data_IF_525612976437
#
_entry.id   IF_525612976437
#
_cell.length_a   1.000
_cell.length_b   1.000
_cell.length_c   1.000
_cell.angle_alpha   90.00
_cell.angle_beta   90.00
_cell.angle_gamma   90.00
#
_symmetry.space_group_name_H-M   'P 1'
#
loop_
_entity.id
_entity.type
_entity.pdbx_description
1 polymer ?
#
# COMPACT_ATOMS: atom_id res chain seq x y z
N UNK A 1 21.99 -5.59 -12.94
CA UNK A 1 23.78 -6.35 -12.38
C UNK A 1 23.00 -7.21 -10.84
N UNK A 2 23.68 -8.24 -10.82
CA UNK A 2 22.82 -8.92 -9.54
C UNK A 2 23.77 -8.62 -8.17
N UNK A 3 22.85 -8.73 -7.44
CA UNK A 3 23.59 -8.61 -5.88
C UNK A 3 24.09 -10.23 -5.64
N UNK A 4 25.22 -10.52 -4.99
CA UNK A 4 25.60 -11.89 -4.74
C UNK A 4 26.32 -12.42 -3.64
N UNK A 5 26.31 -10.66 -2.77
CA UNK A 5 26.95 -11.09 -1.13
C UNK A 5 27.24 -9.99 -0.50
N UNK A 6 27.79 -9.89 0.60
CA UNK A 6 28.41 -8.21 1.16
C UNK A 6 29.11 -7.36 0.60
N UNK A 7 29.16 -6.00 0.63
CA UNK A 7 30.05 -5.18 -0.11
C UNK A 7 31.09 -4.55 0.87
N UNK A 8 31.91 -4.11 0.52
CA UNK A 8 33.03 -3.39 1.03
C UNK A 8 33.00 -2.00 1.63
N UNK A 9 32.75 -1.58 2.80
CA UNK A 9 32.36 -0.37 3.34
C UNK A 9 31.41 -0.21 3.05
N UNK A 10 30.41 -1.38 2.77
CA UNK A 10 28.26 -1.14 3.23
C UNK A 10 28.66 -0.97 4.68
N UNK A 11 27.20 -0.35 5.15
CA UNK A 11 26.85 -0.25 6.62
C UNK A 11 26.43 -1.71 6.72
N UNK A 12 26.31 -2.16 8.37
CA UNK A 12 26.05 -3.50 8.29
C UNK A 12 24.58 -3.54 8.75
N UNK A 13 23.98 -2.30 8.99
CA UNK A 13 22.40 -1.84 9.37
C UNK A 13 21.77 -1.32 9.00
N UNK A 14 20.52 -0.85 8.70
CA UNK A 14 19.68 -0.08 8.05
C UNK A 14 18.75 -0.02 9.19
N UNK A 15 18.03 0.94 8.75
CA UNK A 15 17.12 1.45 9.37
C UNK A 15 15.73 2.02 9.49
N UNK A 16 14.71 1.28 8.68
CA UNK A 16 13.50 1.45 7.82
C UNK A 16 12.29 1.82 8.81
N UNK A 17 11.01 2.45 8.55
CA UNK A 17 10.23 2.80 9.33
C UNK A 17 9.12 2.89 8.07
N UNK A 18 7.53 2.73 8.49
CA UNK A 18 6.68 3.36 7.21
C UNK A 18 5.55 2.12 7.40
N UNK A 19 5.00 2.28 5.99
CA UNK A 19 3.75 1.44 5.67
C UNK A 19 4.07 -0.19 6.35
N UNK A 20 2.13 -0.23 6.45
CA UNK A 20 2.29 -1.60 6.88
C UNK A 20 1.63 -2.50 5.29
N UNK A 21 0.89 -1.72 4.82
CA UNK A 21 0.59 -2.54 3.32
C UNK A 21 1.64 -3.22 2.75
N UNK A 22 2.84 -2.97 2.67
CA UNK A 22 3.96 -3.92 2.32
C UNK A 22 5.13 -4.94 3.60
N UNK A 23 4.25 -4.75 5.03
CA UNK A 23 5.63 -4.98 5.62
C UNK A 23 5.33 -6.72 5.54
N UNK A 24 4.89 -7.27 5.36
CA UNK A 24 4.87 -8.79 4.91
C UNK A 24 5.91 -9.17 4.18
N UNK A 25 5.97 -8.50 2.93
CA UNK A 25 6.93 -8.32 1.34
C UNK A 25 8.22 -7.73 2.09
N UNK A 26 8.44 -6.76 3.08
CA UNK A 26 8.72 -5.92 3.30
C UNK A 26 10.30 -7.37 4.01
N UNK A 27 9.71 -7.98 4.81
CA UNK A 27 9.93 -8.69 6.00
C UNK A 27 10.46 -9.88 5.32
N UNK A 28 10.06 -10.74 4.01
CA UNK A 28 10.50 -11.80 3.40
C UNK A 28 11.79 -11.00 2.64
N UNK A 29 11.84 -9.95 1.23
CA UNK A 29 12.82 -9.27 1.23
C UNK A 29 14.08 -9.29 2.05
N UNK A 30 14.08 -8.45 3.38
CA UNK A 30 14.86 -8.08 4.07
C UNK A 30 15.77 -9.54 4.83
N UNK A 31 15.14 -10.57 4.91
CA UNK A 31 15.00 -11.61 5.34
C UNK A 31 16.39 -12.04 4.35
N UNK A 32 15.73 -12.08 3.09
CA UNK A 32 17.02 -12.78 2.31
C UNK A 32 17.88 -12.08 1.85
N UNK A 33 17.49 -10.72 1.85
CA UNK A 33 18.62 -9.73 1.41
C UNK A 33 19.68 -10.07 2.96
N UNK A 34 19.61 -10.23 3.66
CA UNK A 34 20.57 -10.53 5.15
C UNK A 34 20.80 -11.90 4.59
N UNK A 35 20.70 -12.74 4.42
CA UNK A 35 21.45 -14.16 4.04
C UNK A 35 22.22 -14.17 3.20
N UNK A 36 21.99 -13.03 2.48
CA UNK A 36 22.71 -12.67 0.83
C UNK A 36 23.91 -11.97 1.46
N UNK A 37 23.47 -10.66 2.23
CA UNK A 37 24.85 -9.52 1.94
C UNK A 37 25.18 -9.61 3.72
N UNK A 38 24.69 -10.35 4.51
CA UNK A 38 24.71 -10.06 5.95
C UNK A 38 24.48 -8.75 6.56
N UNK A 39 23.38 -7.75 5.62
CA UNK A 39 23.36 -6.50 5.85
C UNK A 39 21.90 -6.34 6.78
N UNK A 40 21.49 -6.15 7.79
CA UNK A 40 20.15 -6.15 8.05
C UNK A 40 19.65 -5.36 8.44
N UNK A 41 18.21 -5.14 8.70
CA UNK A 41 17.01 -4.31 7.80
C UNK A 41 16.25 -4.26 9.10
N UNK A 42 16.26 -3.14 10.10
CA UNK A 42 15.31 -3.36 10.84
C UNK A 42 14.04 -2.10 10.46
N UNK A 43 13.12 -3.01 10.22
CA UNK A 43 11.98 -2.18 9.44
C UNK A 43 11.00 -2.26 10.73
N UNK A 44 10.27 -0.76 11.00
CA UNK A 44 9.02 -1.02 12.21
C UNK A 44 8.27 -0.62 10.88
N UNK A 45 7.00 -1.46 10.81
CA UNK A 45 5.61 -0.96 10.27
C UNK A 45 4.67 -0.56 11.65
N UNK A 46 4.95 1.01 11.29
CA UNK A 46 4.11 1.81 12.32
C UNK A 46 3.45 3.05 11.36
N UNK A 47 2.92 2.96 10.26
CA UNK A 47 1.97 3.36 9.09
C UNK A 47 2.53 4.33 8.49
N UNK A 48 2.25 4.59 6.89
CA UNK A 48 2.73 5.80 5.82
C UNK A 48 3.30 7.02 6.23
N UNK A 49 2.13 7.02 7.35
CA UNK A 49 2.40 8.62 8.22
C UNK A 49 3.67 8.50 8.91
N UNK A 50 3.96 7.87 9.88
CA UNK A 50 4.98 7.37 10.36
C UNK A 50 6.01 7.39 9.89
N UNK A 51 6.15 6.74 8.73
CA UNK A 51 7.45 6.50 8.28
C UNK A 51 7.77 7.83 7.20
N UNK A 52 6.81 8.62 6.65
CA UNK A 52 6.78 10.02 6.04
C UNK A 52 7.49 10.95 7.19
N UNK A 53 7.43 10.63 8.27
CA UNK A 53 7.51 11.63 9.63
C UNK A 53 9.01 10.82 10.17
N UNK A 54 9.18 9.96 9.99
CA UNK A 54 10.49 9.31 10.64
C UNK A 54 11.45 9.99 9.61
N UNK A 55 11.20 9.55 8.30
CA UNK A 55 12.63 9.84 7.25
C UNK A 55 12.86 11.52 7.29
N UNK A 56 11.51 12.57 7.06
CA UNK A 56 11.76 13.92 7.28
C UNK A 56 12.22 14.68 8.72
N UNK A 57 12.23 13.50 9.80
CA UNK A 57 13.02 13.79 10.71
C UNK A 57 14.16 13.52 10.99
N UNK A 58 14.63 12.86 10.16
CA UNK A 58 15.89 11.91 9.96
C UNK A 58 16.36 10.83 11.14
N UNK A 59 15.29 10.29 11.70
CA UNK A 59 15.45 9.26 12.09
C UNK A 59 15.25 7.42 12.17
N UNK A 60 15.46 7.62 10.93
CA UNK A 60 14.99 6.16 9.79
C UNK A 60 16.21 6.88 8.55
N UNK A 61 16.77 5.60 8.38
CA UNK A 61 17.93 5.58 7.02
C UNK A 61 16.96 5.72 5.70
N UNK A 62 15.76 5.25 5.70
CA UNK A 62 14.58 4.93 4.72
C UNK A 62 13.13 4.79 5.55
N UNK A 63 12.16 5.72 4.87
CA UNK A 63 10.96 5.76 5.19
C UNK A 63 9.72 5.23 3.82
N UNK A 64 9.00 4.55 4.33
CA UNK A 64 8.42 3.49 3.33
C UNK A 64 6.34 4.05 3.54
N UNK A 65 6.24 4.67 1.92
CA UNK A 65 4.83 4.66 1.99
C UNK A 65 3.52 4.03 0.97
N UNK A 66 2.67 3.79 1.20
CA UNK A 66 1.55 3.90 0.10
C UNK A 66 0.43 4.78 -0.29
N UNK A 67 1.08 6.26 0.21
CA UNK A 67 0.09 7.59 -0.62
C UNK A 67 1.77 8.07 -0.92
N UNK A 68 1.88 8.58 -2.07
CA UNK A 68 2.78 9.49 -2.68
C UNK A 68 2.81 10.99 -1.35
N UNK A 69 3.62 11.33 -1.25
CA UNK A 69 3.99 12.37 -0.19
C UNK A 69 3.71 13.61 -1.18
N UNK A 70 3.02 14.09 -0.48
CA UNK A 70 2.47 16.04 -1.44
C UNK A 70 3.69 17.11 -1.38
N UNK A 71 3.43 17.40 -2.08
CA UNK A 71 4.51 18.57 -2.27
C UNK A 71 4.64 19.57 -0.76
N UNK A 72 4.20 19.62 -0.21
CA UNK A 72 4.51 19.96 1.36
C UNK A 72 5.14 19.35 2.12
N UNK A 73 4.30 17.81 2.19
CA UNK A 73 5.56 17.35 3.08
C UNK A 73 7.16 16.82 2.37
N UNK A 74 7.24 17.25 1.49
CA UNK A 74 8.71 17.08 0.69
C UNK A 74 8.81 18.43 1.22
N UNK A 75 8.65 19.32 1.00
CA UNK A 75 9.42 20.33 1.61
C UNK A 75 9.53 20.13 2.91
N UNK A 76 8.77 19.98 3.35
CA UNK A 76 9.29 19.61 5.06
C UNK A 76 10.16 18.80 5.90
N UNK A 77 10.91 17.48 4.96
CA UNK A 77 11.97 16.83 4.83
C UNK A 77 13.52 17.46 4.59
N UNK A 78 13.73 17.51 6.23
CA UNK A 78 14.96 18.28 6.80
C UNK A 78 16.19 18.64 6.04
N UNK A 79 15.74 16.46 5.69
CA UNK A 79 17.79 15.67 5.42
C UNK A 79 17.94 16.35 3.66
N UNK A 80 16.87 17.47 2.74
CA UNK A 80 16.72 17.35 1.47
C UNK A 80 15.96 16.71 0.64
N UNK A 81 16.24 16.50 -0.62
CA UNK A 81 15.57 16.11 -1.72
C UNK A 81 15.08 14.62 -1.79
N UNK A 82 14.06 14.44 -1.33
CA UNK A 82 13.15 13.05 -1.50
C UNK A 82 13.07 12.07 -2.51
N UNK A 83 13.47 10.76 -2.63
CA UNK A 83 12.91 9.92 -4.13
C UNK A 83 11.76 8.81 -3.66
N UNK A 84 10.73 8.95 -4.41
CA UNK A 84 10.19 7.95 -4.28
C UNK A 84 10.28 6.18 -5.23
N UNK A 85 10.99 5.38 -4.27
CA UNK A 85 11.09 4.41 -5.27
C UNK A 85 10.21 3.40 -5.26
N UNK A 86 8.86 2.73 -6.35
CA UNK A 86 8.39 1.82 -6.41
C UNK A 86 8.74 0.50 -5.68
N UNK A 87 8.82 -0.05 -5.17
CA UNK A 87 8.86 -1.51 -4.70
C UNK A 87 8.07 -2.27 -5.13
N UNK A 88 6.65 -2.75 -5.15
CA UNK A 88 5.69 -3.44 -5.25
C UNK A 88 4.03 -2.89 -5.18
N UNK A 89 3.42 -3.33 -6.01
CA UNK A 89 1.66 -3.15 -6.02
C UNK A 89 0.98 -4.14 -5.33
N UNK A 90 -0.22 -3.54 -4.71
CA UNK A 90 -1.26 -4.32 -4.45
C UNK A 90 -2.24 -4.01 -4.48
N UNK A 91 -3.50 -4.68 -3.83
CA UNK A 91 -4.84 -4.63 -3.41
C UNK A 91 -5.19 -4.64 -2.32
N UNK A 92 -6.05 -3.33 -1.92
CA UNK A 92 -6.86 -2.60 -0.89
C UNK A 92 -7.99 -3.22 -1.09
N UNK A 93 -8.66 -4.24 0.17
CA UNK A 93 -9.75 -4.96 -0.31
C UNK A 93 -11.10 -4.58 1.02
N UNK A 94 -12.40 -4.63 0.66
CA UNK A 94 -13.34 -4.63 1.53
C UNK A 94 -13.54 -5.92 2.09
N UNK A 95 -12.33 -6.44 3.24
CA UNK A 95 -13.05 -7.29 4.15
C UNK A 95 -13.91 -7.44 5.26
N UNK A 96 -14.45 -8.70 5.57
CA UNK A 96 -16.04 -8.64 5.83
C UNK A 96 -15.98 -9.19 6.86
N UNK A 97 -16.85 -9.79 7.98
CA UNK A 97 -16.74 -10.40 8.94
C UNK A 97 -18.41 -10.76 9.07
N UNK A 98 -19.09 -11.82 8.08
CA UNK A 98 -20.44 -11.74 8.51
C UNK A 98 -20.31 -13.80 8.89
N UNK A 99 -20.88 -14.22 9.69
CA UNK A 99 -20.72 -15.40 9.93
C UNK A 99 -21.91 -16.65 9.21
N UNK A 100 -20.98 -17.12 8.30
CA UNK A 100 -21.37 -18.05 7.26
C UNK A 100 -21.32 -17.40 5.81
N UNK A 101 -20.68 -16.47 5.42
CA UNK A 101 -20.64 -15.74 4.54
C UNK A 101 -18.85 -15.48 4.59
N UNK A 102 -18.63 -16.42 5.21
CA UNK A 102 -16.35 -15.66 4.81
C UNK A 102 -16.29 -16.10 3.71
N UNK A 103 -17.06 -17.24 2.84
CA UNK A 103 -16.40 -17.68 1.56
C UNK A 103 -17.29 -17.26 0.33
N UNK A 104 -18.53 -16.72 0.77
CA UNK A 104 -18.79 -15.43 -0.16
C UNK A 104 -18.09 -14.53 -0.83
N UNK A 105 -18.32 -14.50 -2.43
CA UNK A 105 -17.83 -13.39 -2.89
C UNK A 105 -19.03 -11.79 -2.82
N UNK A 106 -19.28 -11.23 -1.82
CA UNK A 106 -19.83 -10.26 -1.68
C UNK A 106 -19.85 -9.20 -2.83
N UNK A 107 -20.60 -8.42 -3.60
CA UNK A 107 -20.23 -7.41 -4.37
C UNK A 107 -20.58 -6.33 -4.09
N UNK A 108 -19.83 -5.41 -4.41
CA UNK A 108 -19.59 -3.67 -3.90
C UNK A 108 -19.62 -2.71 -5.01
N UNK A 109 -20.32 -2.06 -4.84
CA UNK A 109 -20.00 -0.44 -5.73
C UNK A 109 -19.15 0.37 -5.11
N UNK A 110 -18.43 1.35 -5.72
CA UNK A 110 -18.26 2.06 -5.02
C UNK A 110 -18.55 3.26 -4.07
N UNK A 111 -19.77 3.84 -4.62
CA UNK A 111 -20.92 4.34 -3.61
C UNK A 111 -21.32 3.84 -2.78
N UNK A 112 -21.79 1.83 -2.68
CA UNK A 112 -22.19 1.17 -1.28
C UNK A 112 -20.98 1.40 -0.64
N UNK A 113 -19.71 1.03 -1.08
CA UNK A 113 -18.80 1.48 0.10
C UNK A 113 -18.39 2.79 0.42
N UNK A 114 -18.84 3.79 -0.53
CA UNK A 114 -18.71 4.84 0.66
C UNK A 114 -19.44 5.28 1.40
N UNK A 115 -21.20 4.95 0.98
CA UNK A 115 -21.93 5.32 1.76
C UNK A 115 -22.19 4.27 3.30
N UNK A 116 -21.15 2.65 2.95
CA UNK A 116 -21.57 2.05 4.60
C UNK A 116 -20.27 3.14 5.54
N UNK A 117 -19.67 3.27 4.81
CA UNK A 117 -18.23 4.43 5.65
C UNK A 117 -19.04 5.76 5.92
N UNK A 118 -19.55 5.84 5.39
CA UNK A 118 -20.20 7.60 5.74
C UNK A 118 -21.32 6.89 6.75
N UNK A 119 -21.48 5.72 7.29
CA UNK A 119 -22.91 5.70 8.29
C UNK A 119 -24.48 5.84 7.44
N UNK A 120 -24.18 5.89 6.12
CA UNK A 120 -25.43 6.30 5.33
C UNK A 120 -26.27 4.88 5.29
N UNK A 121 -25.13 3.85 5.25
CA UNK A 121 -25.73 1.99 5.00
C UNK A 121 -25.73 1.62 6.54
N UNK A 122 -26.60 1.32 7.23
CA UNK A 122 -26.39 0.51 8.60
C UNK A 122 -26.42 -0.90 8.77
N UNK A 123 -26.80 -1.45 7.56
CA UNK A 123 -27.38 -2.86 8.38
C UNK A 123 -26.95 -3.34 6.46
N UNK A 124 -27.10 -5.23 7.26
CA UNK A 124 -26.28 -6.10 6.03
C UNK A 124 -27.38 -5.88 4.53
N UNK A 125 -28.28 -6.11 4.91
CA UNK A 125 -29.55 -6.23 4.42
C UNK A 125 -30.42 -5.23 3.34
N UNK A 126 -29.33 -4.34 3.43
CA UNK A 126 -29.62 -2.62 3.26
C UNK A 126 -30.09 -3.22 1.46
N UNK A 127 -30.93 -2.51 1.09
CA UNK A 127 -31.45 -2.90 -0.48
C UNK A 127 -30.64 -2.42 -1.39
N UNK A 128 -29.54 -1.29 -1.21
CA UNK A 128 -28.35 -1.47 -2.18
C UNK A 128 -27.35 -2.25 -2.29
N UNK A 129 -27.21 -2.90 -1.53
CA UNK A 129 -26.24 -4.50 -0.70
C UNK A 129 -26.85 -6.13 -1.76
N UNK A 130 -28.35 -5.25 -0.87
CA UNK A 130 -28.88 -6.40 -1.66
C UNK A 130 -29.11 -6.92 -2.97
N UNK A 131 -29.12 -5.52 -4.07
CA UNK A 131 -29.65 -5.70 -5.71
C UNK A 131 -28.50 -6.32 -6.13
N UNK A 132 -27.12 -6.13 -5.38
CA UNK A 132 -25.77 -6.64 -5.93
C UNK A 132 -25.63 -7.79 -5.73
N UNK A 133 -25.82 -8.98 -4.73
CA UNK A 133 -26.12 -9.66 -4.31
C UNK A 133 -27.32 -10.60 -3.79
N UNK A 134 -27.60 -10.65 -5.24
CA UNK A 134 -28.88 -11.57 -5.51
C UNK A 134 -28.48 -12.85 -5.31
N UNK A 135 -29.52 -13.58 -4.29
CA UNK A 135 -28.94 -15.31 -3.91
C UNK A 135 -28.48 -15.20 -2.69
N UNK A 136 -27.79 -14.10 -2.23
CA UNK A 136 -26.89 -14.25 -0.86
C UNK A 136 -28.01 -14.06 0.16
N UNK A 137 -28.17 -14.98 1.29
CA UNK A 137 -28.92 -14.73 2.56
C UNK A 137 -28.38 -13.42 3.18
N UNK A 138 -28.80 -12.11 3.32
CA UNK A 138 -27.68 -11.03 4.18
C UNK A 138 -28.55 -10.84 5.09
N UNK A 139 -28.28 -10.87 6.17
CA UNK A 139 -28.62 -10.62 7.26
C UNK A 139 -28.96 -9.28 7.82
N UNK A 140 -30.27 -9.16 9.12
CA UNK A 140 -30.76 -8.09 9.12
C UNK A 140 -30.17 -7.17 10.13
N UNK A 141 -28.48 -7.40 10.34
CA UNK A 141 -27.40 -7.16 11.66
C UNK A 141 -26.78 -5.41 11.17
N UNK A 142 -26.82 -4.57 12.10
CA UNK A 142 -25.70 -3.73 12.10
C UNK A 142 -24.60 -3.88 11.86
N UNK A 143 -24.04 -2.85 10.52
CA UNK A 143 -22.82 -3.06 9.83
C UNK A 143 -21.28 -2.28 10.83
N UNK A 144 -20.64 -2.99 11.33
CA UNK A 144 -19.76 -2.11 11.95
C UNK A 144 -18.09 -1.74 11.40
N UNK A 145 -18.01 -0.77 11.06
CA UNK A 145 -17.04 -0.28 10.03
C UNK A 145 -16.25 -0.17 10.97
N UNK A 146 -14.96 -0.92 10.25
CA UNK A 146 -13.56 -0.64 11.02
C UNK A 146 -12.75 0.07 10.19
N UNK A 147 -11.96 1.14 10.28
CA UNK A 147 -10.89 1.71 9.83
C UNK A 147 -9.47 2.05 10.68
N UNK A 148 -8.50 3.00 10.00
CA UNK A 148 -7.40 2.46 10.55
C UNK A 148 -7.37 3.86 11.63
N UNK A 149 -6.48 3.56 12.57
CA UNK A 149 -6.26 4.81 13.51
C UNK A 149 -5.30 5.20 13.37
N UNK A 150 -3.94 4.83 12.77
CA UNK A 150 -3.13 5.72 12.45
C UNK A 150 -2.71 6.06 11.01
N UNK A 151 -1.68 7.06 11.49
CA UNK A 151 -1.58 7.53 9.59
C UNK A 151 -1.14 6.82 8.73
N UNK A 152 -1.80 6.57 7.51
CA UNK A 152 -1.93 4.87 6.68
C UNK A 152 -1.97 5.39 5.36
N UNK A 153 -1.08 4.92 4.34
CA UNK A 153 -1.02 4.75 2.91
C UNK A 153 -2.72 3.89 2.56
N UNK A 154 -2.85 2.81 3.13
CA UNK A 154 -3.99 2.45 3.00
C UNK A 154 -4.99 2.74 3.36
N UNK A 155 -5.26 3.33 3.85
CA UNK A 155 -6.24 4.35 4.21
C UNK A 155 -6.37 5.71 3.36
N UNK A 156 -5.18 6.31 2.92
CA UNK A 156 -5.18 6.97 1.23
C UNK A 156 -5.99 6.59 -0.03
N UNK A 157 -5.47 5.43 0.04
CA UNK A 157 -5.82 4.55 -1.35
C UNK A 157 -7.23 4.28 -1.52
N UNK A 158 -7.48 3.92 0.01
CA UNK A 158 -9.41 3.42 0.15
C UNK A 158 -9.98 5.14 -0.13
N UNK A 159 -9.37 5.93 0.65
CA UNK A 159 -10.36 7.57 0.82
C UNK A 159 -10.22 8.26 -0.32
N UNK A 160 -8.83 8.11 -1.33
CA UNK A 160 -8.68 8.35 -2.85
C UNK A 160 -9.62 7.96 -4.06
N UNK A 161 -9.52 6.45 -3.49
CA UNK A 161 -10.75 5.55 -4.34
C UNK A 161 -12.37 6.03 -3.97
N UNK A 162 -12.82 6.32 -3.01
CA UNK A 162 -14.10 6.76 -2.54
C UNK A 162 -14.36 8.03 -2.66
N UNK A 163 -13.40 8.96 -2.74
CA UNK A 163 -13.36 10.09 -3.44
C UNK A 163 -13.29 10.19 -4.98
N UNK A 164 -13.02 9.29 -5.43
CA UNK A 164 -12.56 9.28 -6.72
C UNK A 164 -14.75 8.78 -7.54
N UNK A 165 -15.30 7.82 -6.91
CA UNK A 165 -16.17 7.61 -6.60
C UNK A 165 -17.49 7.94 -6.33
N UNK A 166 -17.51 8.90 -5.28
CA UNK A 166 -18.46 9.87 -4.31
C UNK A 166 -18.51 10.57 -4.08
N UNK A 167 -18.81 11.77 -4.76
CA UNK A 167 -19.11 13.23 -4.45
C UNK A 167 -19.72 13.44 -3.11
N UNK A 168 -20.11 12.77 -2.46
CA UNK A 168 -20.61 12.99 -0.98
C UNK A 168 -19.23 12.78 -0.36
N UNK A 169 -18.72 11.54 -0.23
CA UNK A 169 -17.46 11.54 0.38
C UNK A 169 -16.60 12.07 0.19
N UNK A 170 -16.37 12.99 -1.21
CA UNK A 170 -14.94 13.93 -1.64
C UNK A 170 -15.54 14.96 -0.62
N UNK A 171 -16.82 15.76 -0.74
CA UNK A 171 -16.80 16.40 -0.45
C UNK A 171 -17.02 16.74 1.54
N UNK A 172 -17.37 15.61 2.06
CA UNK A 172 -17.21 15.68 3.22
C UNK A 172 -16.46 15.05 4.09
N UNK A 173 -15.50 14.35 3.45
CA UNK A 173 -14.38 13.59 3.77
C UNK A 173 -13.07 13.70 3.67
N UNK A 174 -13.12 13.88 1.64
CA UNK A 174 -11.70 13.41 0.80
C UNK A 174 -11.03 12.39 1.13
N UNK A 175 -9.60 12.86 0.86
CA UNK A 175 -8.83 11.72 1.00
C UNK A 175 -7.64 12.01 1.40
N UNK A 176 -6.94 11.11 2.57
CA UNK A 176 -5.64 11.40 3.20
C UNK A 176 -5.15 10.55 3.81
N UNK A 177 -3.87 10.24 4.29
CA UNK A 177 -3.44 8.85 5.58
C UNK A 177 -4.21 9.21 6.54
N UNK A 178 -4.93 10.40 6.76
CA UNK A 178 -5.91 10.62 7.86
C UNK A 178 -6.64 11.27 7.95
N UNK A 179 -7.95 10.85 7.99
CA UNK A 179 -9.55 11.72 7.88
C UNK A 179 -10.36 11.79 9.17
N UNK A 180 -10.73 12.81 9.87
CA UNK A 180 -12.38 12.78 10.29
C UNK A 180 -12.94 11.22 9.57
N UNK A 181 -12.71 9.93 10.36
CA UNK A 181 -13.71 9.08 9.95
C UNK A 181 -15.43 9.53 10.61
N UNK A 182 -16.10 9.12 10.03
CA UNK A 182 -18.09 9.61 10.29
C UNK A 182 -18.50 8.44 11.73
N UNK A 183 -17.66 7.40 11.65
CA UNK A 183 -17.83 6.73 12.76
C UNK A 183 -17.00 4.83 12.70
N UNK A 184 -17.35 4.67 13.02
CA UNK A 184 -16.90 2.71 13.21
C UNK A 184 -15.41 2.54 14.42
N UNK A 185 -14.71 1.87 13.75
CA UNK A 185 -13.49 1.39 15.24
C UNK A 185 -12.43 1.36 14.70
N UNK A 186 -11.38 1.80 15.12
CA UNK A 186 -10.06 2.20 14.66
C UNK A 186 -8.75 1.21 15.20
N UNK A 187 -8.78 0.76 13.88
CA UNK A 187 -7.46 -0.49 14.81
C UNK A 187 -6.18 -0.09 14.15
N UNK A 188 -4.94 0.23 14.84
CA UNK A 188 -3.95 -0.16 14.61
C UNK A 188 -3.42 -0.99 13.50
N UNK A 189 -2.97 -0.15 12.43
CA UNK A 189 -2.04 -0.81 11.47
C UNK A 189 -2.95 -1.58 10.66
N UNK A 190 -2.53 -2.61 9.59
CA UNK A 190 -3.27 -3.58 8.58
C UNK A 190 -3.59 -4.54 9.30
N UNK A 191 -2.85 -4.78 10.40
CA UNK A 191 -2.66 -6.53 11.41
C UNK A 191 -4.34 -5.94 12.48
N UNK A 192 -4.20 -4.73 12.92
CA UNK A 192 -4.58 -4.04 13.68
C UNK A 192 -6.74 -4.41 13.11
N UNK A 193 -6.52 -3.85 11.79
CA UNK A 193 -8.15 -3.38 11.01
C UNK A 193 -8.69 -4.95 10.77
N UNK A 194 -7.14 -6.33 10.26
CA UNK A 194 -7.52 -7.50 10.29
C UNK A 194 -8.56 -7.79 11.24
N UNK A 195 -7.68 -8.04 12.58
CA UNK A 195 -8.12 -8.27 14.26
C UNK A 195 -9.34 -7.91 14.48
N UNK A 196 -9.55 -6.89 14.46
CA UNK A 196 -10.84 -6.24 14.77
C UNK A 196 -12.03 -6.70 13.70
N UNK A 197 -11.46 -6.89 12.69
CA UNK A 197 -12.57 -7.18 11.67
C UNK A 197 -12.96 -8.68 11.85
N UNK A 198 -11.84 -9.29 12.12
CA UNK A 198 -12.29 -11.07 12.36
C UNK A 198 -12.63 -11.26 13.75
N UNK A 199 -12.58 -10.29 14.68
CA UNK A 199 -13.38 -10.50 16.40
C UNK A 199 -14.55 -9.89 16.69
N UNK A 200 -14.78 -8.94 15.00
CA UNK A 200 -16.17 -8.20 15.27
C UNK A 200 -17.04 -9.22 14.31
N UNK A 201 -17.91 -9.79 14.92
CA UNK A 201 -19.62 -9.89 13.75
C UNK A 201 -20.25 -8.96 13.47
N UNK A 202 -20.40 -9.19 11.73
CA UNK A 202 -20.73 -8.58 11.30
C UNK A 202 -20.37 -7.17 10.68
N UNK A 203 -18.92 -6.84 10.90
CA UNK A 203 -17.71 -5.99 10.90
C UNK A 203 -17.28 -5.93 8.82
N UNK A 204 -17.18 -4.67 8.62
CA UNK A 204 -16.41 -4.18 7.46
C UNK A 204 -15.38 -3.25 7.51
N UNK A 205 -13.89 -4.01 6.99
CA UNK A 205 -13.21 -3.02 6.97
C UNK A 205 -12.37 -3.20 5.68
N UNK A 206 -10.89 -2.56 5.42
CA UNK A 206 -10.15 -2.12 4.71
C UNK A 206 -8.72 -2.30 4.88
N UNK A 207 -7.87 -3.19 4.14
CA UNK A 207 -6.74 -3.85 4.47
C UNK A 207 -6.02 -4.78 3.31
N UNK A 208 -4.97 -4.31 3.02
CA UNK A 208 -4.27 -5.02 1.89
C UNK A 208 -4.90 -6.84 1.99
N UNK A 209 -4.75 -6.91 0.84
CA UNK A 209 -5.35 -8.17 0.45
C UNK A 209 -4.62 -9.58 1.37
N UNK A 210 -3.22 -9.73 1.28
CA UNK A 210 -2.40 -10.47 2.36
C UNK A 210 -3.08 -10.58 3.60
N UNK A 211 -3.33 -9.66 4.55
CA UNK A 211 -4.08 -9.67 5.49
C UNK A 211 -5.51 -9.79 5.33
N UNK A 212 -6.66 -9.95 4.31
CA UNK A 212 -7.32 -10.53 5.02
C UNK A 212 -7.21 -12.30 4.37
N UNK A 213 -6.78 -12.54 3.66
CA UNK A 213 -6.02 -14.18 3.51
C UNK A 213 -5.94 -14.66 4.16
N UNK A 214 -4.70 -14.09 5.02
CA UNK A 214 -4.14 -15.05 6.40
C UNK A 214 -5.11 -14.85 7.52
N UNK A 215 -6.20 -14.07 7.67
CA UNK A 215 -7.00 -14.04 8.75
C UNK A 215 -8.48 -14.68 8.09
N UNK A 216 -8.13 -15.22 7.23
CA UNK A 216 -9.25 -16.39 6.67
C UNK A 216 -10.63 -15.29 6.70
N UNK A 217 -10.68 -14.26 6.48
CA UNK A 217 -11.80 -13.44 6.45
C UNK A 217 -12.16 -13.29 5.08
N UNK A 218 -14.25 -12.76 4.77
CA UNK A 218 -14.86 -12.50 3.63
C UNK A 218 -14.05 -11.25 2.60
N UNK A 219 -13.83 -11.42 1.74
CA UNK A 219 -12.96 -10.39 0.83
C UNK A 219 -14.12 -10.11 -0.30
N UNK A 220 -14.68 -8.79 -0.27
CA UNK A 220 -15.70 -8.16 -1.18
C UNK A 220 -15.20 -8.24 -2.99
N UNK A 221 -15.82 -8.63 -3.52
CA UNK A 221 -15.30 -7.95 -5.30
C UNK A 221 -16.16 -6.28 -5.57
N UNK A 222 -15.17 -5.60 -6.06
CA UNK A 222 -15.42 -4.33 -6.05
C UNK A 222 -15.60 -4.03 -7.54
N UNK A 223 -17.02 -3.09 -7.86
CA UNK A 223 -17.46 -2.97 -9.39
C UNK A 223 -16.06 -1.74 -9.58
N UNK A 224 -15.49 -1.94 -10.59
CA UNK A 224 -14.59 -1.37 -11.48
C UNK A 224 -15.55 -0.18 -12.14
N UNK A 225 -14.67 0.66 -12.67
CA UNK A 225 -15.30 1.87 -13.69
C UNK A 225 -15.90 0.98 -15.41
N UNK A 226 -15.31 0.14 -15.61
CA UNK A 226 -16.08 -0.66 -16.71
C UNK A 226 -17.21 -1.22 -16.66
N UNK A 227 -17.94 -1.48 -14.95
CA UNK A 227 -18.90 -1.58 -14.50
C UNK A 227 -18.81 -3.32 -14.24
N UNK A 228 -17.54 -3.95 -14.35
CA UNK A 228 -17.52 -5.12 -13.82
C UNK A 228 -17.00 -5.52 -12.57
N UNK A 229 -17.31 -6.54 -11.77
CA UNK A 229 -17.12 -7.22 -10.42
C UNK A 229 -16.03 -7.92 -10.10
N UNK A 230 -14.97 -7.13 -9.59
CA UNK A 230 -13.53 -7.45 -10.20
C UNK A 230 -13.06 -8.54 -8.81
N UNK A 231 -12.75 -9.56 -8.76
CA UNK A 231 -11.68 -10.00 -7.61
C UNK A 231 -10.61 -9.09 -7.35
N UNK A 232 -10.00 -8.96 -6.20
CA UNK A 232 -8.33 -8.87 -6.16
C UNK A 232 -7.71 -9.51 -6.35
N UNK A 233 -7.39 -9.20 -7.59
CA UNK A 233 -6.18 -10.66 -8.27
C UNK A 233 -5.10 -9.54 -9.08
N UNK A 234 -3.69 -9.99 -8.66
CA UNK A 234 -2.44 -9.60 -9.05
C UNK A 234 -2.99 -9.11 -10.48
N UNK A 235 -3.50 -10.06 -11.67
CA UNK A 235 -3.85 -9.31 -12.86
C UNK A 235 -3.99 -8.17 -13.05
N UNK A 236 -5.12 -8.16 -12.06
CA UNK A 236 -6.35 -6.92 -12.14
C UNK A 236 -5.09 -5.36 -11.21
N UNK A 237 -4.17 -5.60 -10.26
CA UNK A 237 -3.66 -4.56 -9.94
C UNK A 237 -2.77 -4.58 -11.18
N UNK A 238 -2.32 -5.28 -11.95
CA UNK A 238 -1.06 -4.38 -12.55
C UNK A 238 -2.01 -3.88 -14.36
N UNK A 239 -3.06 -4.31 -14.43
CA UNK A 239 -4.09 -3.71 -15.44
C UNK A 239 -3.87 -2.22 -15.13
N UNK A 240 -4.55 -2.01 -13.88
CA UNK A 240 -4.45 -0.82 -13.15
C UNK A 240 -3.44 0.11 -13.22
N UNK A 241 -2.35 -0.16 -13.31
CA UNK A 241 -0.84 0.10 -13.30
C UNK A 241 -0.81 0.49 -14.71
N UNK A 242 -0.66 -0.33 -15.40
CA UNK A 242 -0.73 -0.35 -16.89
C UNK A 242 -1.28 0.93 -17.49
N UNK A 243 -2.83 1.02 -17.17
CA UNK A 243 -3.92 2.24 -17.62
C UNK A 243 -3.71 3.01 -17.32
N UNK A 244 -2.39 3.30 -15.83
CA UNK A 244 -2.27 4.58 -15.16
C UNK A 244 -0.58 5.12 -15.87
N UNK A 245 -0.16 4.56 -16.81
CA UNK A 245 1.23 4.57 -16.86
C UNK A 245 1.58 6.00 -17.87
N UNK A 246 0.92 6.65 -18.50
CA UNK A 246 0.98 8.06 -18.95
C UNK A 246 0.27 9.08 -18.02
N UNK A 247 0.03 8.52 -16.80
CA UNK A 247 -0.14 9.60 -15.66
C UNK A 247 1.20 9.55 -14.90
N UNK A 248 1.99 8.81 -15.05
CA UNK A 248 2.96 8.93 -13.57
C UNK A 248 3.89 10.07 -13.83
N UNK A 249 4.24 10.17 -13.07
CA UNK A 249 4.87 11.50 -12.85
C UNK A 249 6.54 11.17 -12.86
N UNK A 250 7.17 12.26 -13.45
CA UNK A 250 8.67 11.95 -13.41
C UNK A 250 9.63 11.84 -11.86
N UNK A 251 8.80 11.82 -10.58
CA UNK A 251 9.08 11.93 -9.16
C UNK A 251 8.49 10.61 -8.84
N UNK A 252 7.86 9.81 -9.70
CA UNK A 252 7.09 8.16 -9.68
C UNK A 252 6.30 8.71 -8.50
N UNK A 253 5.42 9.56 -8.45
CA UNK A 253 4.63 9.21 -7.59
C UNK A 253 2.62 9.77 -8.54
N UNK A 254 2.39 8.43 -8.08
CA UNK A 254 0.58 8.60 -8.99
C UNK A 254 0.11 7.82 -7.94
N UNK A 255 -1.48 8.10 -8.13
CA UNK A 255 -2.43 7.51 -7.68
C UNK A 255 -3.36 6.28 -9.17
N UNK A 256 -2.93 4.75 -8.82
CA UNK A 256 -3.78 4.22 -9.75
C UNK A 256 -4.81 3.68 -9.41
N UNK A 257 -5.93 4.22 -8.65
CA UNK A 257 -7.40 3.97 -7.95
C UNK A 257 -8.26 4.25 -9.23
N UNK A 258 -9.50 3.39 -9.29
CA UNK A 258 -10.51 3.77 -10.25
C UNK A 258 -10.08 3.88 -11.88
N UNK A 259 -9.14 3.18 -12.30
CA UNK A 259 -8.31 3.31 -13.71
C UNK A 259 -9.59 2.56 -14.49
N UNK A 260 -9.62 3.14 -16.08
CA UNK A 260 -10.11 2.17 -16.91
C UNK A 260 -9.44 0.69 -17.39
N UNK A 261 -10.78 0.15 -17.75
CA UNK A 261 -10.11 -1.12 -18.56
C UNK A 261 -11.69 -2.31 -17.88
N UNK A 262 -11.55 -3.19 -18.47
CA UNK A 262 -12.64 -4.35 -18.29
C UNK A 262 -12.29 -5.16 -16.94
N UNK A 263 -10.33 -5.45 -16.49
CA UNK A 263 -10.13 -6.22 -16.01
C UNK A 263 -9.75 -5.76 -14.70
N UNK A 264 -9.70 -4.08 -14.66
CA UNK A 264 -8.61 -3.46 -13.97
C UNK A 264 -9.24 -3.48 -12.35
N UNK A 265 -8.82 -4.04 -10.88
CA UNK A 265 -9.03 -4.06 -9.81
C UNK A 265 -8.96 -2.76 -9.26
N UNK A 266 -10.61 -1.85 -8.49
CA UNK A 266 -10.06 -0.59 -8.97
C UNK A 266 -9.31 0.13 -7.88
N UNK A 267 -9.18 -0.57 -6.26
CA UNK A 267 -8.33 -0.04 -5.23
C UNK A 267 -7.31 -0.57 -5.11
N UNK A 268 -6.38 -0.28 -5.53
CA UNK A 268 -4.86 -0.89 -6.57
C UNK A 268 -3.93 0.20 -5.95
N UNK A 269 -2.79 0.24 -5.86
CA UNK A 269 -1.47 0.73 -5.46
C UNK A 269 -0.44 0.56 -5.34
N UNK A 270 0.52 1.22 -5.82
CA UNK A 270 2.00 1.26 -5.62
C UNK A 270 2.66 1.67 -4.16
N UNK A 271 3.63 1.15 -3.75
CA UNK A 271 4.01 1.13 -2.11
C UNK A 271 5.62 1.79 -2.48
N UNK A 272 5.84 2.56 -2.05
CA UNK A 272 6.88 3.45 -2.39
C UNK A 272 8.23 3.72 -0.58
N UNK A 273 9.52 2.85 -1.19
CA UNK A 273 10.44 3.72 -0.15
C UNK A 273 10.81 4.93 -0.60
N UNK A 274 11.13 5.44 0.50
CA UNK A 274 11.61 6.77 0.40
C UNK A 274 13.06 7.00 1.17
N UNK A 275 13.80 7.67 0.00
CA UNK A 275 15.39 7.84 0.60
C UNK A 275 15.40 9.03 0.31
N UNK A 276 16.33 9.79 0.74
CA UNK A 276 17.39 11.29 0.32
C UNK A 276 18.08 10.86 -0.66
N UNK A 277 18.30 12.00 -1.57
CA UNK A 277 19.20 11.46 -2.74
C UNK A 277 20.46 11.73 -2.27
N UNK A 278 20.77 12.98 -1.06
CA UNK A 278 22.00 12.90 -0.79
C UNK A 278 22.03 12.55 0.66
N UNK A 279 22.99 11.17 1.19
CA UNK A 279 22.88 11.11 1.93
C UNK A 279 23.72 11.11 2.79
N UNK A 280 24.08 11.37 4.31
CA UNK A 280 25.11 12.15 4.94
C UNK A 280 26.45 10.86 4.64
N UNK A 281 25.86 9.60 5.81
CA UNK A 281 26.65 8.56 5.84
C UNK A 281 26.92 7.58 4.32
N UNK A 282 27.61 7.82 3.87
CA UNK A 282 28.26 7.12 2.58
C UNK A 282 27.85 5.57 2.35
N UNK A 283 28.58 4.58 4.33
CA UNK A 283 28.40 2.98 3.85
C UNK A 283 26.34 3.24 4.26
N UNK A 284 26.05 3.60 4.79
CA UNK A 284 24.46 3.88 4.98
C UNK A 284 23.63 3.84 3.29
N UNK A 285 24.30 4.84 2.25
CA UNK A 285 23.68 5.24 1.17
C UNK A 285 24.36 4.05 0.27
N UNK A 286 25.53 3.48 0.67
CA UNK A 286 25.60 2.34 -0.12
C UNK A 286 25.16 1.03 0.14
N UNK A 287 24.73 0.60 1.46
CA UNK A 287 23.93 -0.12 1.93
C UNK A 287 22.29 0.12 1.24
N UNK A 288 21.64 1.39 1.42
CA UNK A 288 20.57 1.12 0.99
C UNK A 288 20.22 1.00 -0.33
N UNK A 289 21.29 2.13 -1.29
CA UNK A 289 21.00 1.78 -3.00
C UNK A 289 21.34 0.47 -3.22
N UNK A 290 21.99 -0.56 -2.62
CA UNK A 290 22.14 -1.75 -3.31
C UNK A 290 20.88 -2.85 -2.55
N UNK A 291 20.07 -2.04 -1.44
CA UNK A 291 19.06 -2.95 -1.54
C UNK A 291 17.59 -2.71 -1.98
N UNK A 292 17.56 -1.33 -2.69
CA UNK A 292 16.76 -0.89 -3.32
C UNK A 292 16.84 -1.41 -4.69
N UNK A 293 18.09 -1.97 -5.05
CA UNK A 293 18.24 -2.02 -6.52
C UNK A 293 18.12 -3.52 -6.73
N UNK A 294 18.52 -4.28 -5.66
CA UNK A 294 18.23 -5.86 -5.02
C UNK A 294 16.45 -6.17 -5.23
N UNK A 295 15.89 -5.56 -4.53
CA UNK A 295 14.45 -5.37 -4.06
C UNK A 295 13.81 -5.05 -5.52
N UNK A 296 13.81 -4.11 -6.88
CA UNK A 296 13.63 -3.60 -7.45
C UNK A 296 14.06 -5.09 -8.70
N UNK A 297 14.93 -5.94 -8.56
CA UNK A 297 15.10 -6.61 -9.68
C UNK A 297 14.58 -8.23 -8.63
N UNK A 298 15.75 -8.69 -8.29
CA UNK A 298 15.82 -10.45 -7.83
C UNK A 298 14.79 -10.49 -6.65
N UNK A 299 14.48 -9.52 -5.82
CA UNK A 299 13.19 -9.62 -4.65
C UNK A 299 12.13 -9.79 -5.94
N UNK A 300 11.94 -9.25 -7.02
CA UNK A 300 10.11 -9.38 -7.16
C UNK A 300 9.85 -10.56 -7.46
N UNK A 301 10.25 -11.69 -7.75
CA UNK A 301 10.16 -12.92 -7.59
C UNK A 301 9.48 -13.66 -6.16
N UNK A 302 9.67 -12.65 -5.34
CA UNK A 302 9.13 -13.14 -4.09
C UNK A 302 7.31 -12.37 -3.96
N UNK A 303 7.14 -11.70 -4.95
CA UNK A 303 5.86 -10.80 -4.64
C UNK A 303 4.61 -11.94 -4.83
N UNK A 304 4.41 -12.83 -5.98
CA UNK A 304 3.25 -13.21 -6.25
C UNK A 304 2.88 -14.46 -5.11
N UNK A 305 3.66 -15.17 -4.11
CA UNK A 305 3.69 -15.98 -3.09
C UNK A 305 2.97 -15.02 -2.15
N UNK A 306 2.99 -13.83 -1.75
CA UNK A 306 2.88 -12.83 -0.54
C UNK A 306 1.37 -11.15 -1.23
N UNK A 307 0.79 -11.94 -2.56
CA UNK A 307 -0.17 -11.29 -3.17
C UNK A 307 0.48 -10.08 -3.06
N UNK A 308 1.66 -9.89 -3.82
CA UNK A 308 1.63 -8.25 -4.56
C UNK A 308 2.11 -8.59 -6.18
N UNK A 309 1.70 -7.82 -6.68
CA UNK A 309 2.40 -7.52 -8.67
C UNK A 309 3.47 -7.28 -8.25
N UNK A 310 4.41 -7.32 -9.41
CA UNK A 310 6.03 -7.05 -9.42
C UNK A 310 5.47 -6.04 -10.27
N UNK A 311 6.53 -5.14 -10.52
CA UNK A 311 6.74 -3.73 -11.06
C UNK A 311 6.61 -4.14 -12.49
N UNK A 312 6.20 -2.91 -13.18
CA UNK A 312 6.19 -2.66 -14.77
C UNK A 312 7.69 -2.64 -15.47
N UNK A 313 8.14 -2.99 -16.18
CA UNK A 313 9.38 -3.33 -16.77
C UNK A 313 9.78 -1.52 -16.76
N UNK A 314 8.79 -0.68 -17.45
CA UNK A 314 8.96 0.82 -17.78
C UNK A 314 9.20 1.16 -15.77
N UNK A 315 8.82 0.81 -15.13
CA UNK A 315 8.71 1.53 -13.63
C UNK A 315 10.23 1.05 -13.16
N UNK A 316 10.40 -0.17 -13.28
CA UNK A 316 12.02 -0.46 -12.87
C UNK A 316 12.91 0.41 -13.38
N UNK A 317 12.83 0.48 -14.33
CA UNK A 317 14.00 1.61 -15.24
C UNK A 317 13.65 2.80 -14.99
N UNK A 318 13.06 3.46 -14.90
CA UNK A 318 12.88 5.24 -13.68
C UNK A 318 13.28 4.64 -12.18
N UNK A 319 13.14 3.59 -11.68
CA UNK A 319 13.18 3.42 -10.08
C UNK A 319 14.86 3.45 -10.33
N UNK A 320 15.89 2.49 -11.70
CA UNK A 320 17.14 2.30 -11.44
C UNK A 320 17.50 3.62 -11.55
N UNK A 321 17.35 4.75 -12.30
CA UNK A 321 17.88 6.37 -12.44
C UNK A 321 17.58 6.92 -11.44
N UNK A 322 16.47 6.76 -9.97
CA UNK A 322 16.64 7.13 -9.13
C UNK A 322 17.53 6.92 -8.09
N UNK A 323 18.04 5.48 -8.06
CA UNK A 323 18.72 4.32 -7.44
C UNK A 323 20.22 5.17 -7.31
N UNK A 324 20.48 5.04 -8.73
CA UNK A 324 21.93 5.60 -8.93
C UNK A 324 22.12 6.99 -8.97
N UNK A 325 20.55 7.67 -8.82
CA UNK A 325 20.59 9.33 -8.46
C UNK A 325 21.61 9.52 -7.17
N UNK A 326 21.37 8.38 -6.40
CA UNK A 326 22.03 8.56 -4.32
C UNK A 326 22.93 8.88 -4.61
N UNK A 327 23.37 9.60 -3.39
CA UNK A 327 24.80 10.03 -3.16
C UNK A 327 25.02 9.82 -1.70
N UNK A 328 26.19 9.52 -1.39
CA UNK A 328 26.59 9.50 -0.40
C UNK A 328 27.97 10.49 0.12
N UNK A 329 27.68 11.18 1.08
CA UNK A 329 28.79 12.56 0.97
C UNK A 329 29.50 12.63 -0.23
N UNK A 330 28.75 13.57 -0.75
CA UNK A 330 28.78 14.19 -1.88
C UNK A 330 29.12 12.65 -3.30
N UNK A 331 29.38 11.48 -3.09
CA UNK A 331 29.72 11.25 -4.16
C UNK A 331 28.41 9.71 -4.18
N UNK A 332 28.41 8.95 -6.02
CA UNK A 332 27.68 8.59 -6.15
C UNK A 332 27.74 7.26 -5.44
N UNK A 333 26.59 6.25 -4.62
CA UNK A 333 26.31 5.65 -3.39
C UNK A 333 26.11 4.30 -4.40
N UNK A 334 25.31 3.86 -5.39
CA UNK A 334 25.68 2.76 -6.39
C UNK A 334 26.73 2.50 -6.51
N UNK A 335 27.53 1.34 -6.19
CA UNK A 335 28.60 0.76 -6.73
C UNK A 335 28.65 0.60 -8.37
N UNK A 336 28.04 0.48 -9.07
CA UNK A 336 27.96 -0.15 -10.54
C UNK A 336 28.53 -1.32 -10.76
N UNK A 337 29.19 -2.19 -10.21
CA UNK A 337 29.74 -3.12 -10.25
C UNK A 337 29.84 -4.29 -8.73
#
# INVERSE_FOLDING_TARGET
MAITGPFEGEAKTLTGAGATFPAALYSKYFNEYNKLTKVEVNYQSIGSGGGIKAISDQTADFGATDSPMTDAQLKEAKGGEILHIPMALGAVVATYNIPGLETAKLKFTGETLAAIFLGNITKWNDPKIAADNAGVKLPAEDIVSVHRSDGSGTSFVFTDYLSAVSPEWKTKVGASTTVNWPGGVGGKGNEGVAGEVKQTPFSIGYVELIYAVQNKLGVGLVKNKAGQFVEPALAGVTAAAAAAAGKVAPDLRVSIVDQDGPTTYPISSFTWILAYKQMPDAAKATALTRLLWWSTHEAQKFNGDLGYAPLPPEIVTKGEAMIKSITGAGKPAFPGK
#
